data_IF_650208917752
#
_entry.id   IF_650208917752
#
_cell.length_a   1.000
_cell.length_b   1.000
_cell.length_c   1.000
_cell.angle_alpha   90.00
_cell.angle_beta   90.00
_cell.angle_gamma   90.00
#
_symmetry.space_group_name_H-M   'P 1'
#
loop_
_entity.id
_entity.type
_entity.pdbx_description
1 polymer ?
#
# COMPACT_ATOMS: atom_id res chain seq x y z
N UNK A 1 -28.84 -12.06 67.60
CA UNK A 1 -27.26 -11.70 67.14
C UNK A 1 -26.87 -12.60 66.63
N UNK A 2 -26.28 -12.51 65.14
CA UNK A 2 -26.32 -11.57 64.42
C UNK A 2 -25.22 -10.36 65.05
N UNK A 3 -24.48 -9.74 63.70
CA UNK A 3 -24.37 -10.02 62.98
C UNK A 3 -22.28 -9.51 62.50
N UNK A 4 -21.35 -9.50 61.68
CA UNK A 4 -21.63 -10.03 60.42
C UNK A 4 -20.24 -10.39 59.89
N UNK A 5 -20.16 -11.59 58.74
CA UNK A 5 -19.00 -11.63 58.76
C UNK A 5 -17.77 -10.29 57.43
N UNK A 6 -17.19 -10.21 57.76
CA UNK A 6 -16.29 -8.80 57.16
C UNK A 6 -15.54 -9.51 55.96
N UNK A 7 -15.90 -9.67 54.90
CA UNK A 7 -15.63 -9.60 53.42
C UNK A 7 -14.80 -8.44 53.55
N UNK A 8 -13.18 -8.45 53.74
CA UNK A 8 -12.42 -7.58 52.49
C UNK A 8 -12.91 -8.27 51.02
N UNK A 9 -13.58 -7.17 50.68
CA UNK A 9 -13.61 -7.18 48.93
C UNK A 9 -12.59 -6.65 48.43
N UNK A 10 -11.34 -7.36 47.67
CA UNK A 10 -10.82 -6.32 47.29
C UNK A 10 -10.89 -5.67 46.20
N UNK A 11 -10.38 -4.43 46.00
CA UNK A 11 -10.89 -4.16 44.54
C UNK A 11 -10.25 -4.61 43.51
N UNK A 12 -11.34 -4.71 42.46
CA UNK A 12 -10.96 -5.90 41.57
C UNK A 12 -10.23 -4.43 40.14
N UNK A 13 -8.98 -4.65 40.73
CA UNK A 13 -7.77 -3.84 39.99
C UNK A 13 -7.81 -4.58 38.45
N UNK A 14 -8.09 -5.58 38.01
CA UNK A 14 -8.33 -6.41 36.67
C UNK A 14 -9.53 -5.38 35.31
N UNK A 15 -10.17 -4.52 36.37
CA UNK A 15 -10.71 -3.87 35.10
C UNK A 15 -10.46 -2.32 35.58
N UNK A 16 -10.13 -1.99 36.03
CA UNK A 16 -9.50 -0.36 36.51
C UNK A 16 -8.19 0.13 35.76
N UNK A 17 -7.33 -1.00 36.02
CA UNK A 17 -5.91 -0.45 36.06
C UNK A 17 -6.20 -1.22 33.93
N UNK A 18 -6.76 -1.74 33.54
CA UNK A 18 -6.86 -2.47 32.06
C UNK A 18 -7.81 -0.36 31.32
N UNK A 19 -8.56 -0.43 31.86
CA UNK A 19 -9.46 1.12 31.80
C UNK A 19 -8.29 1.82 31.45
N UNK A 20 -7.87 2.28 32.32
CA UNK A 20 -6.91 3.15 32.58
C UNK A 20 -5.38 3.36 31.57
N UNK A 21 -4.83 1.96 31.18
CA UNK A 21 -4.05 1.25 30.49
C UNK A 21 -4.57 1.69 29.35
N UNK A 22 -5.57 1.66 28.95
CA UNK A 22 -5.86 1.81 27.86
C UNK A 22 -6.79 3.28 27.39
N UNK A 23 -6.82 3.76 28.38
CA UNK A 23 -6.84 5.26 27.97
C UNK A 23 -5.67 6.34 28.06
N UNK A 24 -4.58 5.75 28.68
CA UNK A 24 -3.29 6.19 28.28
C UNK A 24 -2.67 5.98 26.91
N UNK A 25 -2.50 4.61 26.53
CA UNK A 25 -2.05 4.21 25.43
C UNK A 25 -3.26 4.59 23.80
N UNK A 26 -4.20 5.11 24.63
CA UNK A 26 -5.45 4.78 23.32
C UNK A 26 -5.02 6.56 23.29
N UNK A 27 -4.53 7.53 23.83
CA UNK A 27 -4.34 9.09 23.93
C UNK A 27 -2.98 8.96 22.68
N UNK A 28 -1.95 8.13 23.46
CA UNK A 28 -0.79 8.17 22.64
C UNK A 28 -1.18 7.60 21.09
N UNK A 29 -1.89 6.44 20.79
CA UNK A 29 -1.77 5.73 19.70
C UNK A 29 -2.99 6.72 18.60
N UNK A 30 -3.84 7.83 19.34
CA UNK A 30 -4.75 8.78 18.73
C UNK A 30 -3.73 9.53 17.94
N UNK A 31 -2.61 10.39 19.11
CA UNK A 31 -1.64 11.59 18.52
C UNK A 31 -0.71 10.97 17.37
N UNK A 32 -0.39 10.08 17.57
CA UNK A 32 0.24 9.34 16.32
C UNK A 32 -0.57 9.28 15.40
N UNK A 33 -1.71 8.93 15.19
CA UNK A 33 -2.76 8.79 13.93
C UNK A 33 -3.11 10.04 13.53
N UNK A 34 -3.14 11.16 14.53
CA UNK A 34 -3.37 12.47 13.80
C UNK A 34 -1.97 13.01 13.21
N UNK A 35 -1.19 12.42 13.97
CA UNK A 35 0.52 12.94 13.12
C UNK A 35 0.47 12.37 11.40
N UNK A 36 -0.03 11.01 11.87
CA UNK A 36 0.04 10.14 10.73
C UNK A 36 -0.47 10.64 9.69
N UNK A 37 -1.68 11.37 9.68
CA UNK A 37 -2.98 11.45 9.02
C UNK A 37 -2.95 11.54 7.17
N UNK A 38 -1.89 12.45 6.95
CA UNK A 38 -1.40 12.81 5.81
C UNK A 38 -0.54 11.53 5.12
N UNK A 39 -0.14 10.71 5.81
CA UNK A 39 0.92 9.92 5.47
C UNK A 39 -0.11 7.94 5.24
N UNK A 40 -1.13 8.30 5.92
CA UNK A 40 -2.47 7.50 5.94
C UNK A 40 -3.34 7.52 5.16
N UNK A 41 -3.83 9.05 4.43
CA UNK A 41 -4.63 9.28 3.64
C UNK A 41 -3.51 9.25 1.97
N UNK A 42 -2.43 9.10 2.32
CA UNK A 42 -1.48 9.18 0.74
C UNK A 42 -1.43 7.90 0.41
N UNK A 43 -1.21 7.12 1.71
CA UNK A 43 -1.16 5.34 1.42
C UNK A 43 -2.66 5.09 0.84
N UNK A 44 -3.64 5.35 1.13
CA UNK A 44 -4.90 4.78 0.95
C UNK A 44 -5.10 5.41 -0.58
N UNK A 45 -5.05 6.67 -1.05
CA UNK A 45 -4.84 7.09 -2.77
C UNK A 45 -4.61 6.48 -3.39
N UNK A 46 -2.87 5.59 -2.63
CA UNK A 46 -1.96 4.91 -3.31
C UNK A 46 -2.58 3.42 -3.99
N UNK A 47 -2.82 3.20 -2.52
CA UNK A 47 -4.10 1.35 -2.21
C UNK A 47 -5.07 1.06 -3.20
N UNK A 48 -5.91 2.45 -3.25
CA UNK A 48 -7.29 2.92 -4.27
C UNK A 48 -7.04 2.71 -5.79
N UNK A 49 -5.45 3.30 -6.18
CA UNK A 49 -5.06 3.92 -7.44
C UNK A 49 -4.71 2.33 -7.77
N UNK A 50 -3.59 1.52 -7.08
CA UNK A 50 -3.48 -0.22 -7.37
C UNK A 50 -4.80 -0.33 -7.76
N UNK A 51 -5.33 -1.21 -6.79
CA UNK A 51 -6.81 -1.27 -7.08
C UNK A 51 -7.94 -0.70 -8.33
N UNK A 52 -7.83 -0.09 -8.79
CA UNK A 52 -8.16 0.36 -10.14
C UNK A 52 -7.65 0.30 -11.06
N UNK A 53 -6.43 0.33 -11.65
CA UNK A 53 -6.10 -0.06 -12.42
C UNK A 53 -5.46 -1.76 -12.19
N UNK A 54 -5.34 -2.14 -10.92
CA UNK A 54 -5.66 -3.59 -11.24
C UNK A 54 -6.62 -4.56 -11.55
N UNK A 55 -7.75 -3.93 -11.55
CA UNK A 55 -9.35 -4.08 -11.99
C UNK A 55 -9.40 -4.31 -13.43
N UNK A 56 -8.50 -2.84 -14.06
CA UNK A 56 -8.89 -2.72 -15.45
C UNK A 56 -7.61 -3.56 -16.11
N UNK A 57 -6.90 -4.54 -15.79
CA UNK A 57 -5.59 -5.47 -16.10
C UNK A 57 -6.53 -6.84 -15.73
N UNK A 58 -7.33 -7.27 -14.79
CA UNK A 58 -7.52 -8.47 -15.10
C UNK A 58 -8.91 -8.94 -15.98
N UNK A 59 -9.51 -7.42 -16.03
CA UNK A 59 -10.83 -7.51 -17.21
C UNK A 59 -9.94 -7.57 -18.66
N UNK A 60 -8.94 -6.88 -19.09
CA UNK A 60 -8.28 -6.94 -20.16
C UNK A 60 -7.55 -8.48 -20.82
N UNK A 61 -6.99 -8.51 -19.14
CA UNK A 61 -6.69 -10.35 -19.37
C UNK A 61 -8.07 -11.01 -19.60
N UNK A 62 -9.26 -11.11 -18.86
CA UNK A 62 -10.12 -11.86 -19.39
C UNK A 62 -10.63 -11.87 -20.01
N UNK A 63 -10.82 -10.57 -21.14
CA UNK A 63 -11.59 -10.40 -22.84
C UNK A 63 -10.15 -11.02 -23.66
N UNK A 64 -9.01 -11.36 -23.33
CA UNK A 64 -7.99 -11.65 -24.37
C UNK A 64 -8.44 -13.26 -24.02
N UNK A 65 -8.31 -13.78 -22.97
CA UNK A 65 -8.71 -15.17 -22.23
C UNK A 65 -10.08 -15.79 -22.93
N UNK A 66 -10.99 -14.80 -23.54
CA UNK A 66 -12.20 -15.36 -23.91
C UNK A 66 -12.15 -15.36 -25.47
N UNK A 67 -11.36 -14.51 -25.87
CA UNK A 67 -11.14 -14.06 -27.64
C UNK A 67 -9.89 -15.28 -28.18
N UNK A 68 -8.93 -16.14 -27.05
CA UNK A 68 -8.12 -16.98 -27.31
C UNK A 68 -9.01 -18.26 -27.15
N UNK A 69 -10.29 -18.39 -26.55
CA UNK A 69 -11.18 -19.78 -26.26
C UNK A 69 -10.15 -20.49 -24.89
N UNK A 70 -8.98 -19.71 -24.24
CA UNK A 70 -8.79 -20.84 -23.20
C UNK A 70 -9.33 -20.90 -21.82
N UNK A 71 -10.02 -21.71 -21.79
CA UNK A 71 -11.06 -22.02 -20.37
C UNK A 71 -9.91 -21.65 -19.04
N UNK A 72 -8.79 -22.23 -19.20
CA UNK A 72 -7.94 -21.92 -18.01
C UNK A 72 -7.37 -20.62 -17.69
N UNK A 73 -7.40 -19.56 -18.69
CA UNK A 73 -6.98 -18.40 -18.43
C UNK A 73 -8.29 -17.95 -18.12
N UNK A 74 -9.59 -18.06 -18.55
CA UNK A 74 -10.37 -17.31 -18.53
C UNK A 74 -11.19 -17.59 -16.79
N UNK A 75 -10.43 -18.42 -16.55
CA UNK A 75 -11.46 -18.86 -14.70
C UNK A 75 -9.86 -18.34 -14.26
N UNK A 76 -8.20 -17.95 -14.36
CA UNK A 76 -7.65 -17.53 -13.53
C UNK A 76 -7.92 -15.96 -13.73
N UNK A 77 -8.10 -14.98 -15.07
CA UNK A 77 -8.74 -14.18 -14.76
C UNK A 77 -10.18 -13.35 -13.96
N UNK A 78 -11.18 -14.03 -14.52
CA UNK A 78 -12.13 -14.43 -13.45
C UNK A 78 -12.65 -13.49 -12.66
N UNK A 79 -12.82 -12.26 -12.67
CA UNK A 79 -12.87 -11.54 -11.41
C UNK A 79 -13.20 -12.19 -10.51
N UNK A 80 -12.82 -11.85 -9.06
CA UNK A 80 -13.33 -12.11 -7.66
C UNK A 80 -13.15 -11.24 -7.03
N UNK A 81 -14.06 -10.30 -6.33
CA UNK A 81 -13.92 -8.88 -5.54
C UNK A 81 -13.69 -9.51 -3.76
N UNK A 82 -13.68 -10.33 -3.38
CA UNK A 82 -13.08 -10.93 -2.09
C UNK A 82 -11.94 -11.13 -2.39
N UNK A 83 -11.81 -11.73 -3.12
CA UNK A 83 -10.11 -12.01 -3.01
C UNK A 83 -8.96 -10.47 -3.75
N UNK A 84 -9.75 -10.04 -4.64
CA UNK A 84 -9.12 -8.47 -4.66
C UNK A 84 -9.03 -7.71 -3.27
N UNK A 85 -10.64 -7.62 -2.59
CA UNK A 85 -10.56 -6.95 -1.09
C UNK A 85 -10.04 -7.54 -0.13
N UNK A 86 -9.53 -8.67 0.14
CA UNK A 86 -8.42 -9.11 0.73
C UNK A 86 -6.87 -8.89 0.34
N UNK A 87 -6.63 -8.37 -0.97
CA UNK A 87 -5.27 -8.33 -0.89
C UNK A 87 -4.99 -7.09 -0.80
N UNK A 88 -5.85 -6.08 -0.93
CA UNK A 88 -6.00 -4.84 -0.59
C UNK A 88 -6.03 -4.12 0.81
N UNK A 89 -7.05 -4.94 1.56
CA UNK A 89 -6.75 -4.88 3.15
C UNK A 89 -5.66 -5.49 3.67
N UNK A 90 -5.22 -6.56 3.10
CA UNK A 90 -3.25 -7.08 3.58
C UNK A 90 -2.67 -6.09 3.23
N UNK A 91 -2.31 -5.44 2.11
CA UNK A 91 -1.52 -4.34 1.70
C UNK A 91 -1.65 -2.71 3.09
N UNK A 92 -2.90 -2.81 3.20
CA UNK A 92 -3.11 -1.26 4.07
C UNK A 92 -2.44 -1.74 5.27
N UNK A 93 -2.91 -2.84 5.73
CA UNK A 93 -2.40 -3.31 6.80
C UNK A 93 -0.61 -3.55 7.37
N UNK A 94 -0.54 -4.35 6.04
CA UNK A 94 1.73 -4.28 5.43
C UNK A 94 2.15 -3.04 5.89
N UNK A 95 1.80 -1.78 5.86
CA UNK A 95 1.77 -0.43 5.41
C UNK A 95 1.88 0.02 7.20
N UNK A 96 0.70 -0.10 6.89
CA UNK A 96 0.55 0.52 8.89
C UNK A 96 1.46 -0.13 9.60
N UNK A 97 1.85 -1.50 9.49
CA UNK A 97 3.10 -2.44 10.17
C UNK A 97 4.25 -1.50 9.87
N UNK A 98 4.48 -1.64 8.55
CA UNK A 98 6.02 -0.93 8.53
C UNK A 98 5.86 0.54 8.76
N UNK A 99 4.70 1.20 8.64
CA UNK A 99 5.28 2.20 9.22
C UNK A 99 5.75 2.70 10.79
N UNK A 100 4.44 2.17 11.93
CA UNK A 100 5.17 1.59 12.82
C UNK A 100 6.50 0.98 13.45
N UNK A 101 6.85 0.14 13.01
CA UNK A 101 8.12 -0.66 12.72
C UNK A 101 9.59 0.49 12.23
N UNK A 102 8.98 0.85 11.28
CA UNK A 102 10.14 2.27 10.59
C UNK A 102 9.72 3.26 11.73
N UNK A 103 8.77 3.67 12.35
CA UNK A 103 8.79 4.20 14.23
C UNK A 103 9.41 4.23 14.93
N UNK A 104 9.91 2.87 15.35
CA UNK A 104 10.80 2.04 15.87
C UNK A 104 11.85 2.11 15.94
N UNK A 105 12.39 1.80 14.56
CA UNK A 105 13.37 2.14 14.12
C UNK A 105 14.21 3.51 14.38
N UNK A 106 12.95 4.42 14.38
CA UNK A 106 13.59 6.06 14.36
C UNK A 106 13.67 6.13 15.88
N UNK A 107 13.36 5.61 17.26
CA UNK A 107 13.19 6.32 18.31
C UNK A 107 14.07 5.37 18.93
N UNK A 108 14.96 3.91 17.88
CA UNK A 108 16.20 3.46 18.68
C UNK A 108 16.96 3.86 18.19
N UNK A 109 17.43 4.65 17.02
CA UNK A 109 18.56 4.82 16.23
C UNK A 109 18.54 6.58 15.95
N UNK A 110 17.39 7.39 16.09
CA UNK A 110 17.50 8.29 15.50
C UNK A 110 17.71 9.43 16.62
N UNK A 111 16.43 9.50 17.61
CA UNK A 111 16.58 9.96 18.98
C UNK A 111 17.89 10.15 19.70
N UNK A 112 18.49 8.49 19.71
CA UNK A 112 19.87 9.07 20.19
C UNK A 112 21.16 9.93 19.62
N UNK A 113 20.63 10.36 18.37
CA UNK A 113 21.46 11.17 17.41
C UNK A 113 21.19 12.31 17.17
N UNK A 114 19.90 12.80 18.39
CA UNK A 114 18.88 14.32 18.11
C UNK A 114 18.17 14.66 16.93
N UNK A 115 18.04 13.45 16.15
CA UNK A 115 17.28 13.13 15.20
C UNK A 115 15.94 13.04 15.69
N UNK A 116 14.67 13.63 14.93
CA UNK A 116 13.79 13.25 15.61
C UNK A 116 13.07 11.64 14.59
N UNK A 117 12.72 10.86 15.66
CA UNK A 117 12.25 9.71 15.23
C UNK A 117 11.18 9.57 13.94
N UNK A 118 10.23 10.87 13.89
CA UNK A 118 9.50 11.11 13.17
C UNK A 118 9.86 11.22 11.23
N UNK A 119 11.36 10.74 11.21
CA UNK A 119 12.17 9.96 10.08
C UNK A 119 12.01 9.38 9.91
N UNK A 120 11.95 8.45 10.64
CA UNK A 120 11.78 6.64 10.39
C UNK A 120 10.30 6.59 10.29
N UNK A 121 9.37 7.44 10.31
CA UNK A 121 7.82 7.10 9.92
C UNK A 121 7.72 7.60 8.32
N UNK A 122 8.54 8.97 8.03
CA UNK A 122 8.53 9.50 6.80
C UNK A 122 9.33 8.41 6.09
N UNK A 123 10.54 7.67 6.03
CA UNK A 123 11.34 6.50 5.25
C UNK A 123 10.15 5.37 5.51
N UNK A 124 9.62 4.77 6.14
CA UNK A 124 8.19 3.97 5.83
C UNK A 124 7.25 3.98 5.66
N UNK A 125 6.63 5.10 5.14
CA UNK A 125 5.91 5.51 4.34
C UNK A 125 6.48 6.09 2.84
N UNK A 126 7.26 6.71 2.81
CA UNK A 126 7.97 6.60 1.53
C UNK A 126 8.50 5.03 0.84
N UNK A 127 9.00 4.53 1.30
CA UNK A 127 9.19 2.78 1.14
C UNK A 127 7.69 2.15 0.69
N UNK A 128 6.95 2.13 1.85
CA UNK A 128 4.91 1.61 0.88
C UNK A 128 4.98 2.38 0.01
N UNK A 129 5.36 3.86 -0.18
CA UNK A 129 4.11 4.49 -1.52
C UNK A 129 5.02 3.98 -2.65
N UNK A 130 6.64 3.70 -2.70
CA UNK A 130 7.65 3.30 -3.73
C UNK A 130 7.01 1.96 -4.29
N UNK A 131 6.73 1.13 -3.32
CA UNK A 131 6.15 -0.15 -3.45
C UNK A 131 4.75 -0.23 -4.11
N UNK A 132 3.85 0.76 -3.26
CA UNK A 132 2.56 0.96 -4.51
C UNK A 132 3.07 1.78 -6.05
N UNK A 133 3.78 2.69 -5.88
CA UNK A 133 3.92 3.21 -7.60
C UNK A 133 4.23 2.20 -8.54
N UNK A 134 5.44 1.22 -7.72
CA UNK A 134 5.76 0.44 -9.07
C UNK A 134 4.64 -0.60 -9.15
N UNK A 135 3.84 -1.23 -8.18
CA UNK A 135 2.74 -1.89 -8.47
C UNK A 135 1.96 -1.47 -9.63
N UNK A 136 1.51 -0.21 -9.70
CA UNK A 136 0.32 0.82 -10.16
C UNK A 136 1.45 1.10 -11.26
N UNK A 137 2.61 1.03 -11.91
CA UNK A 137 3.07 1.54 -12.83
C UNK A 137 3.11 -0.39 -13.63
N UNK A 138 3.49 -0.75 -12.94
CA UNK A 138 3.37 -2.41 -13.50
C UNK A 138 1.92 -2.73 -14.42
N UNK A 139 0.76 -2.44 -13.33
CA UNK A 139 -0.76 -2.69 -14.06
C UNK A 139 -1.02 -1.75 -15.31
N UNK A 140 -0.17 -0.52 -15.38
CA UNK A 140 -0.60 0.64 -16.06
C UNK A 140 0.39 0.36 -17.35
N UNK A 141 1.15 -0.03 -17.31
CA UNK A 141 2.21 -0.39 -18.64
C UNK A 141 1.25 -1.66 -19.85
N UNK A 142 0.92 -2.92 -18.58
CA UNK A 142 0.11 -3.64 -18.92
C UNK A 142 -1.17 -3.02 -20.22
N UNK A 143 -1.90 -2.38 -19.66
CA UNK A 143 -2.88 -1.29 -19.65
C UNK A 143 -2.86 -0.74 -21.30
N UNK A 144 -1.30 -0.46 -21.22
CA UNK A 144 -0.98 0.08 -22.62
C UNK A 144 0.04 -0.35 -23.71
N UNK A 145 -0.08 -1.78 -23.41
CA UNK A 145 0.67 -3.11 -24.66
C UNK A 145 1.92 -2.74 -24.50
N UNK A 146 2.95 -1.85 -24.01
CA UNK A 146 3.95 -1.47 -23.42
C UNK A 146 4.94 -2.45 -23.27
N UNK A 147 5.41 -3.04 -23.44
CA UNK A 147 6.38 -3.87 -22.95
C UNK A 147 8.17 -3.63 -22.48
N UNK A 148 7.54 -2.96 -20.94
CA UNK A 148 8.98 -2.79 -20.53
C UNK A 148 10.29 -3.61 -19.94
N UNK A 149 10.95 -3.42 -20.90
CA UNK A 149 12.19 -4.06 -20.77
C UNK A 149 12.18 -4.17 -19.19
N UNK A 150 12.53 -5.48 -18.23
CA UNK A 150 12.61 -5.26 -17.24
C UNK A 150 14.49 -5.73 -16.93
N UNK A 151 14.83 -4.11 -16.33
CA UNK A 151 15.69 -3.92 -15.61
C UNK A 151 16.22 -2.61 -14.87
N UNK A 152 16.10 -1.75 -15.88
CA UNK A 152 16.77 -0.75 -15.47
C UNK A 152 15.40 0.72 -15.39
N UNK A 153 15.95 1.60 -14.26
CA UNK A 153 15.19 3.11 -14.23
C UNK A 153 15.25 3.69 -15.19
N UNK A 154 15.70 3.46 -16.05
CA UNK A 154 15.96 4.06 -17.25
C UNK A 154 15.26 3.57 -18.39
N UNK A 155 15.06 2.67 -18.64
CA UNK A 155 14.24 1.81 -19.47
C UNK A 155 12.56 1.75 -19.06
N UNK A 156 12.09 2.15 -17.54
CA UNK A 156 10.74 2.32 -17.13
C UNK A 156 10.82 3.70 -17.83
N UNK A 157 11.34 5.16 -17.59
CA UNK A 157 11.45 6.41 -18.52
C UNK A 157 11.08 6.16 -19.13
N UNK A 158 11.60 5.65 -20.28
CA UNK A 158 11.72 5.40 -21.42
C UNK A 158 10.18 4.73 -22.14
N UNK A 159 9.97 3.86 -21.17
CA UNK A 159 8.44 3.65 -21.57
C UNK A 159 7.47 4.05 -20.86
N UNK A 160 7.64 4.87 -19.97
CA UNK A 160 6.37 6.30 -19.10
C UNK A 160 6.43 6.96 -20.13
N UNK A 161 7.46 7.70 -21.09
CA UNK A 161 7.54 8.56 -21.82
C UNK A 161 6.68 8.36 -22.93
N UNK A 162 6.96 7.28 -23.39
CA UNK A 162 6.40 6.65 -24.90
C UNK A 162 4.98 6.11 -24.20
N UNK A 163 4.03 5.87 -23.25
CA UNK A 163 3.03 5.23 -23.01
C UNK A 163 2.20 6.50 -22.68
N UNK A 164 3.23 8.06 -21.78
CA UNK A 164 2.38 9.25 -22.00
C UNK A 164 2.21 9.49 -23.21
N UNK A 165 2.84 9.37 -24.85
CA UNK A 165 2.88 9.74 -25.85
C UNK A 165 1.66 8.95 -26.59
N UNK A 166 1.72 7.55 -26.49
CA UNK A 166 0.98 7.06 -27.27
C UNK A 166 -0.55 7.56 -26.79
N UNK A 167 -1.22 8.06 -25.40
CA UNK A 167 -1.85 8.43 -25.55
C UNK A 167 -2.97 9.93 -25.88
N UNK A 168 -1.99 10.33 -26.68
CA UNK A 168 -2.01 12.39 -27.19
C UNK A 168 -1.89 11.48 -28.76
N UNK A 169 -1.06 11.08 -29.00
CA UNK A 169 -1.31 10.69 -30.87
C UNK A 169 -0.59 9.20 -30.58
N UNK A 170 -1.13 8.29 -31.33
CA UNK A 170 -0.72 6.61 -31.41
C UNK A 170 0.76 6.77 -32.35
N UNK A 171 0.78 7.26 -33.91
CA UNK A 171 2.08 7.28 -34.71
C UNK A 171 3.12 7.76 -33.58
N UNK A 172 3.05 9.32 -33.33
CA UNK A 172 4.06 9.76 -32.42
C UNK A 172 4.55 8.92 -31.82
N UNK A 173 3.82 7.75 -31.07
CA UNK A 173 4.43 7.23 -29.79
C UNK A 173 5.14 6.14 -30.09
N UNK A 174 4.68 5.60 -31.58
CA UNK A 174 5.49 4.54 -32.06
C UNK A 174 6.63 4.43 -32.63
N UNK A 175 6.94 6.45 -33.45
CA UNK A 175 7.64 6.94 -33.68
C UNK A 175 8.72 7.19 -32.64
N UNK A 176 7.95 7.54 -31.57
CA UNK A 176 9.52 7.57 -30.26
C UNK A 176 9.76 5.91 -29.18
N UNK A 177 8.82 5.18 -29.70
CA UNK A 177 9.43 3.56 -29.26
C UNK A 177 10.49 3.43 -29.83
N UNK A 178 10.47 3.66 -31.43
CA UNK A 178 11.55 3.11 -32.48
C UNK A 178 12.44 3.83 -32.06
N UNK A 179 12.84 5.34 -32.00
CA UNK A 179 13.50 6.10 -32.10
C UNK A 179 14.46 6.19 -30.42
N UNK A 180 13.77 5.35 -29.40
CA UNK A 180 14.36 5.33 -28.16
C UNK A 180 14.97 3.61 -28.38
N UNK A 181 14.85 2.99 -29.12
CA UNK A 181 15.30 1.30 -29.13
C UNK A 181 16.36 1.38 -30.24
N UNK A 182 16.36 2.10 -31.39
CA UNK A 182 17.52 2.19 -31.87
C UNK A 182 18.75 2.92 -31.98
N UNK A 183 19.27 2.69 -30.52
CA UNK A 183 20.44 3.28 -30.18
C UNK A 183 20.69 2.33 -28.41
#
# INVERSE_FOLDING_TARGET
>A
MTTTHLFLQAPSAGTGARGFSFLLFGSEILTLIIDAKWFIATLLILIVADFRFGWGESHKRYEAAVKAKDKKSQELYKWHSSRALRRTSNKFVDYIVLMLVSTFIGVAFLDPLGYSHVWGTYAGCALAAVCEIMSICGHFFFLRGVKVEKKSIFGFLKAFIVALTKKKSEDVGDALDTALNDK
#
